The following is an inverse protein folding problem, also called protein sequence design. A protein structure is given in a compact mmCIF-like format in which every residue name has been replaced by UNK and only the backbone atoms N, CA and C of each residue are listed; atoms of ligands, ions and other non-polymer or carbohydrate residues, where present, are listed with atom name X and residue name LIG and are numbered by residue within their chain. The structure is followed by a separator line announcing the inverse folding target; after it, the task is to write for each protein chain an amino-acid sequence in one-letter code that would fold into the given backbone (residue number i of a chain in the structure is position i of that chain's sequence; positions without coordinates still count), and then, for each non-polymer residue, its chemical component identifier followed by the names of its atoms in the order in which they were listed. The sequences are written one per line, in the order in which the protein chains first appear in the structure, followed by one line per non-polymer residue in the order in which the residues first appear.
data_IF_890603853230
#
_entry.id   IF_890603853230
#
_cell.length_a   1.000
_cell.length_b   1.000
_cell.length_c   1.000
_cell.angle_alpha   90.00
_cell.angle_beta   90.00
_cell.angle_gamma   90.00
#
_symmetry.space_group_name_H-M   'P 1'
#
loop_
_entity.id
_entity.type
_entity.pdbx_description
1 polymer ?
#
# COMPACT_ATOMS: atom_id res chain seq x y z
N UNK A 1 15.90 3.35 -8.45
CA UNK A 1 14.78 3.12 -8.73
C UNK A 1 13.58 2.56 -7.20
N UNK A 2 12.76 2.35 -7.84
CA UNK A 2 11.80 1.51 -6.33
C UNK A 2 10.85 0.99 -7.10
N UNK A 3 10.80 -0.48 -6.70
CA UNK A 3 9.30 -1.22 -7.15
C UNK A 3 8.77 -0.67 -6.04
N UNK A 4 7.24 -0.39 -6.61
CA UNK A 4 6.07 -0.04 -5.85
C UNK A 4 5.26 -1.17 -6.03
N UNK A 5 4.19 -1.40 -5.04
CA UNK A 5 2.96 -2.35 -5.06
C UNK A 5 2.00 -2.40 -3.94
N UNK A 6 0.53 -2.44 -4.29
CA UNK A 6 -0.01 -2.01 -3.29
C UNK A 6 -1.37 -3.46 -3.85
N UNK A 7 -1.45 -4.17 -2.93
CA UNK A 7 -2.43 -5.84 -2.86
C UNK A 7 -3.26 -5.43 -2.78
N UNK A 8 -3.91 -4.48 -1.86
CA UNK A 8 -5.46 -3.90 -1.72
C UNK A 8 -5.74 -3.63 -3.23
N UNK A 9 -5.18 -1.90 -3.74
CA UNK A 9 -5.56 -1.54 -4.49
C UNK A 9 -4.81 -1.02 -5.11
N UNK A 10 -4.45 -1.05 -6.54
CA UNK A 10 -3.48 -0.45 -7.40
C UNK A 10 -3.27 0.77 -7.54
N UNK A 11 -2.86 1.55 -7.68
CA UNK A 11 -2.83 3.26 -8.03
C UNK A 11 -3.21 3.72 -9.19
N UNK A 12 -3.11 2.26 -10.27
CA UNK A 12 -3.22 2.37 -11.59
C UNK A 12 -5.02 2.02 -11.78
N UNK A 13 -5.44 1.69 -10.35
CA UNK A 13 -6.93 1.60 -10.83
C UNK A 13 -7.91 2.62 -11.42
N UNK A 14 -8.82 2.01 -12.06
CA UNK A 14 -10.17 3.19 -12.59
C UNK A 14 -10.43 3.92 -11.70
N UNK A 15 -10.80 2.94 -10.66
CA UNK A 15 -12.12 3.15 -9.61
C UNK A 15 -11.68 3.91 -8.54
N UNK A 16 -11.85 5.03 -8.13
CA UNK A 16 -11.78 6.06 -7.32
C UNK A 16 -11.53 5.53 -6.22
N UNK A 17 -10.51 5.73 -5.13
CA UNK A 17 -10.37 5.17 -3.56
C UNK A 17 -9.69 5.77 -3.03
N UNK A 18 -9.83 5.86 -1.30
CA UNK A 18 -8.74 6.71 -0.57
C UNK A 18 -7.70 5.81 -0.56
N UNK A 19 -7.56 4.39 -0.70
CA UNK A 19 -5.89 3.60 -1.15
C UNK A 19 -5.50 3.86 -1.98
N UNK A 20 -6.42 4.00 -3.37
CA UNK A 20 -5.55 4.11 -4.47
C UNK A 20 -5.16 5.73 -4.70
N UNK A 21 -5.50 7.06 -3.55
CA UNK A 21 -5.04 8.04 -3.56
C UNK A 21 -3.79 7.93 -2.47
N UNK A 22 -3.79 7.74 -1.53
CA UNK A 22 -2.73 7.51 -0.50
C UNK A 22 -1.54 6.50 -1.52
N UNK A 23 -2.07 6.01 -2.25
CA UNK A 23 -0.57 5.35 -2.62
C UNK A 23 -0.54 6.18 -4.02
N UNK A 24 -1.02 7.04 -4.41
CA UNK A 24 -0.66 7.58 -5.48
C UNK A 24 0.64 9.05 -4.98
N UNK A 25 0.18 9.12 -3.49
CA UNK A 25 0.57 10.23 -2.98
C UNK A 25 1.82 9.58 -2.07
N UNK A 26 2.22 8.80 -2.17
CA UNK A 26 3.32 8.03 -1.41
C UNK A 26 4.64 7.53 -2.81
N UNK A 27 4.15 7.50 -4.25
CA UNK A 27 4.28 7.27 -5.67
C UNK A 27 4.89 9.00 -5.64
N UNK A 28 4.14 10.18 -5.74
CA UNK A 28 4.50 11.41 -5.93
C UNK A 28 5.85 11.87 -5.16
N UNK A 29 5.55 11.33 -3.62
CA UNK A 29 6.62 12.10 -2.72
C UNK A 29 7.44 11.73 -3.01
N UNK A 30 7.76 9.89 -3.10
CA UNK A 30 9.18 9.89 -3.70
C UNK A 30 9.51 10.27 -5.09
N UNK A 31 8.69 10.74 -6.11
CA UNK A 31 9.34 11.40 -7.23
C UNK A 31 9.81 12.69 -6.69
N UNK A 32 9.11 13.19 -6.26
CA UNK A 32 9.47 14.82 -5.50
C UNK A 32 11.21 15.08 -4.83
N UNK A 33 11.40 13.41 -4.31
CA UNK A 33 13.18 13.42 -4.24
C UNK A 33 13.70 12.59 -4.91
N UNK A 34 13.40 12.77 -6.19
CA UNK A 34 14.38 12.60 -7.26
C UNK A 34 14.18 10.75 -7.29
N UNK A 35 13.73 10.12 -6.60
CA UNK A 35 13.40 8.58 -6.81
C UNK A 35 12.71 8.47 -8.32
N UNK A 36 12.46 7.29 -9.39
CA UNK A 36 12.36 6.83 -9.97
C UNK A 36 11.25 5.56 -9.26
N UNK A 37 10.07 5.47 -9.74
CA UNK A 37 9.17 4.75 -9.03
C UNK A 37 8.39 3.88 -10.35
N UNK A 38 8.32 2.45 -9.82
CA UNK A 38 8.06 1.53 -10.87
C UNK A 38 6.47 0.96 -10.33
N UNK A 39 5.33 0.81 -10.23
CA UNK A 39 4.57 -0.25 -9.73
C UNK A 39 4.62 -1.35 -10.91
N UNK A 40 5.12 -2.71 -10.09
CA UNK A 40 5.50 -3.57 -10.53
C UNK A 40 4.44 -4.52 -10.88
N UNK A 41 3.19 -4.36 -10.37
CA UNK A 41 2.35 -5.43 -10.40
C UNK A 41 1.18 -4.42 -10.00
N UNK A 42 -0.67 -4.83 -10.76
CA UNK A 42 -1.60 -4.34 -10.90
C UNK A 42 -2.67 -5.32 -10.23
N UNK A 43 -1.53 -6.89 -9.60
CA UNK A 43 -2.31 -8.02 -8.98
C UNK A 43 -2.90 -7.46 -7.72
N UNK A 44 -4.37 -7.56 -7.82
CA UNK A 44 -5.08 -7.41 -6.71
C UNK A 44 -5.22 -8.97 -5.81
N UNK A 45 -4.24 -9.06 -4.67
CA UNK A 45 -4.40 -10.04 -3.57
C UNK A 45 -5.88 -9.85 -2.84
N UNK A 46 -7.06 -9.24 -2.78
CA UNK A 46 -7.96 -8.56 -1.81
C UNK A 46 -8.63 -10.30 -1.80
N UNK A 47 -8.70 -10.78 -0.64
CA UNK A 47 -9.15 -11.92 -0.09
C UNK A 47 -10.96 -11.02 0.66
N UNK A 48 -12.06 -11.14 0.37
CA UNK A 48 -12.89 -10.30 1.51
C UNK A 48 -13.61 -11.56 2.53
N UNK A 49 -13.41 -13.04 2.14
CA UNK A 49 -13.99 -14.17 2.83
C UNK A 49 -13.46 -14.93 3.52
N UNK A 50 -12.06 -14.88 3.12
CA UNK A 50 -10.92 -16.12 3.79
C UNK A 50 -11.07 -17.13 3.49
N UNK A 51 -11.18 -17.49 1.92
CA UNK A 51 -11.33 -18.51 1.52
C UNK A 51 -9.80 -19.29 1.38
N UNK A 52 -9.89 -20.34 1.78
CA UNK A 52 -8.21 -20.94 1.73
C UNK A 52 -7.58 -20.99 0.73
N UNK A 53 -8.89 -21.62 -0.37
CA UNK A 53 -8.52 -22.01 -2.03
C UNK A 53 -8.02 -20.77 -2.77
N UNK A 54 -8.72 -19.13 -2.20
CA UNK A 54 -8.68 -18.37 -2.32
C UNK A 54 -7.35 -18.04 -2.58
N UNK A 55 -6.66 -17.93 -1.00
CA UNK A 55 -5.91 -17.76 -0.60
C UNK A 55 -4.48 -18.67 -1.35
N UNK A 56 -4.40 -19.70 -1.75
CA UNK A 56 -3.85 -20.81 -2.09
C UNK A 56 -3.54 -19.93 -3.96
N UNK A 57 -4.59 -19.49 -4.21
CA UNK A 57 -4.46 -19.06 -5.48
C UNK A 57 -3.41 -18.16 -5.97
N UNK A 58 -4.02 -17.11 -4.54
CA UNK A 58 -3.30 -15.58 -4.63
C UNK A 58 -1.71 -16.08 -4.68
N UNK A 59 -0.96 -17.09 -3.48
CA UNK A 59 0.08 -17.29 -3.16
C UNK A 59 0.72 -17.59 -4.33
N UNK A 60 0.28 -18.82 -4.83
CA UNK A 60 0.66 -19.03 -6.72
C UNK A 60 0.83 -18.15 -7.55
N UNK A 61 -0.15 -17.44 -7.67
CA UNK A 61 0.20 -16.44 -8.66
C UNK A 61 1.01 -15.09 -7.73
N UNK A 62 1.01 -14.80 -6.91
CA UNK A 62 2.08 -13.78 -6.28
C UNK A 62 3.42 -14.80 -6.49
N UNK A 63 3.52 -15.96 -6.11
CA UNK A 63 5.02 -16.47 -6.57
C UNK A 63 5.72 -16.81 -8.26
N UNK A 64 4.46 -16.97 -9.04
CA UNK A 64 4.63 -16.79 -10.38
C UNK A 64 5.01 -15.43 -11.14
N UNK A 65 4.41 -14.18 -10.42
CA UNK A 65 4.70 -12.53 -11.11
C UNK A 65 6.03 -12.43 -10.49
N UNK A 66 6.24 -12.83 -9.12
CA UNK A 66 7.68 -12.68 -8.78
C UNK A 66 8.88 -13.22 -9.60
N UNK A 67 8.53 -14.96 -9.58
CA UNK A 67 9.23 -15.20 -10.43
C UNK A 67 9.79 -14.17 -12.01
N UNK A 68 8.73 -14.08 -12.56
CA UNK A 68 8.59 -13.06 -13.69
C UNK A 68 9.23 -11.76 -13.54
N UNK A 69 9.42 -11.30 -12.89
CA UNK A 69 9.99 -10.39 -12.52
C UNK A 69 11.42 -10.22 -12.06
N UNK A 70 11.88 -11.02 -11.43
CA UNK A 70 13.44 -11.55 -11.43
C UNK A 70 14.09 -12.48 -12.64
N UNK A 71 13.21 -12.89 -13.40
CA UNK A 71 13.46 -12.67 -14.82
C UNK A 71 13.71 -11.75 -15.32
N UNK A 72 13.41 -10.79 -15.52
CA UNK A 72 12.96 -9.29 -15.84
C UNK A 72 14.46 -8.47 -15.49
N UNK A 73 14.29 -8.87 -14.01
CA UNK A 73 15.46 -7.73 -13.47
C UNK A 73 16.78 -8.31 -13.98
N UNK A 74 17.14 -9.78 -14.14
CA UNK A 74 17.88 -10.28 -14.52
C UNK A 74 18.95 -10.35 -15.76
N UNK A 75 17.96 -9.92 -16.94
CA UNK A 75 18.25 -9.44 -18.34
C UNK A 75 18.11 -7.86 -17.82
N UNK A 76 17.82 -6.98 -17.26
CA UNK A 76 18.05 -5.51 -17.00
C UNK A 76 19.12 -5.61 -16.78
N UNK A 77 19.89 -3.78 -16.96
CA UNK A 77 20.92 -3.18 -16.69
C UNK A 77 20.69 -2.83 -15.11
N UNK A 78 21.90 -2.90 -14.83
CA UNK A 78 21.99 -2.30 -13.24
C UNK A 78 21.25 -1.33 -12.89
N UNK A 79 21.13 -0.33 -13.19
CA UNK A 79 20.51 0.81 -13.19
C UNK A 79 18.63 1.04 -12.95
N UNK A 80 18.27 -0.35 -13.85
CA UNK A 80 16.88 -0.57 -13.83
C UNK A 80 16.40 -1.77 -13.36
N UNK A 81 17.38 -2.25 -12.28
CA UNK A 81 17.09 -3.17 -11.46
C UNK A 81 16.81 -1.96 -9.94
N UNK A 82 15.63 -2.74 -9.20
CA UNK A 82 14.83 -2.16 -8.32
C UNK A 82 15.86 -2.03 -7.12
N UNK A 83 16.44 -0.77 -6.04
CA UNK A 83 16.95 -0.85 -5.01
C UNK A 83 16.38 -0.54 -3.56
N UNK A 84 15.49 -0.65 -3.91
CA UNK A 84 14.32 -1.07 -2.77
C UNK A 84 12.84 -1.80 -3.24
N UNK A 85 11.79 -2.36 -2.49
CA UNK A 85 10.63 -2.78 -2.62
C UNK A 85 9.74 -2.23 -1.61
N UNK A 86 8.65 -1.63 -1.87
CA UNK A 86 7.82 -0.41 -1.59
C UNK A 86 6.57 -1.08 -1.27
N UNK A 87 6.07 -1.84 -0.16
CA UNK A 87 4.77 -2.56 -0.30
C UNK A 87 3.59 -1.15 0.70
N UNK A 88 2.67 -0.78 -0.11
CA UNK A 88 1.44 -0.10 0.37
C UNK A 88 0.09 -0.56 0.77
N UNK A 89 -0.29 -0.44 1.67
CA UNK A 89 -1.58 -1.17 2.43
C UNK A 89 -1.61 -2.67 2.98
N UNK A 90 -0.27 -3.17 3.80
CA UNK A 90 -0.66 -4.70 3.64
C UNK A 90 -1.15 -5.01 5.41
N UNK A 91 -2.29 -6.05 5.08
CA UNK A 91 -3.06 -6.77 6.06
C UNK A 91 -3.92 -8.28 5.95
N UNK A 92 -4.00 -8.78 6.64
CA UNK A 92 -4.43 -10.06 6.56
C UNK A 92 -5.50 -10.19 5.26
N UNK A 93 -6.08 -9.56 4.46
CA UNK A 93 -7.73 -9.75 3.46
C UNK A 93 -6.59 -9.44 2.53
N UNK A 94 -5.24 -8.89 2.58
CA UNK A 94 -4.63 -8.44 1.19
C UNK A 94 -3.10 -8.37 1.16
N UNK A 95 -2.33 -9.58 1.07
CA UNK A 95 -1.42 -9.92 1.04
C UNK A 95 -0.23 -9.72 0.10
N UNK A 96 0.79 -9.38 0.26
CA UNK A 96 1.96 -9.16 -0.66
C UNK A 96 2.41 -10.36 -0.73
N UNK A 97 2.52 -10.96 -1.85
CA UNK A 97 2.55 -12.36 -2.09
C UNK A 97 3.47 -12.26 -3.06
N UNK A 98 4.07 -11.05 -3.39
CA UNK A 98 4.97 -10.39 -4.66
C UNK A 98 6.50 -10.29 -3.64
N UNK A 99 6.33 -9.05 -2.80
CA UNK A 99 7.41 -8.32 -2.59
C UNK A 99 8.53 -9.09 -1.83
N UNK A 100 8.16 -9.47 -0.38
CA UNK A 100 8.94 -10.34 0.32
C UNK A 100 9.60 -11.57 -0.79
N UNK A 101 9.48 -12.24 -1.58
CA UNK A 101 10.26 -12.70 -2.32
C UNK A 101 11.56 -12.43 -3.16
N UNK A 102 10.85 -11.69 -4.10
CA UNK A 102 11.75 -10.44 -4.71
C UNK A 102 12.62 -10.02 -3.81
N UNK A 103 12.39 -8.84 -3.15
CA UNK A 103 13.14 -8.49 -1.76
C UNK A 103 14.27 -9.24 -1.74
N UNK A 104 14.06 -10.15 -1.27
CA UNK A 104 15.20 -11.65 -0.89
C UNK A 104 15.84 -11.83 -1.92
N UNK A 105 15.92 -11.96 -2.96
CA UNK A 105 15.99 -12.65 -3.92
C UNK A 105 17.57 -11.55 -4.63
N UNK A 106 16.99 -10.59 -4.59
CA UNK A 106 17.74 -9.24 -5.03
C UNK A 106 18.89 -8.84 -3.63
N UNK A 107 18.33 -8.76 -2.61
CA UNK A 107 19.05 -8.91 -1.29
C UNK A 107 18.81 -7.65 -1.52
N UNK A 108 17.43 -6.51 -1.47
CA UNK A 108 16.96 -5.53 -1.21
C UNK A 108 16.56 -5.07 -0.06
N UNK A 109 16.60 -3.81 0.45
CA UNK A 109 15.45 -3.46 1.62
C UNK A 109 13.69 -3.48 1.14
N UNK A 110 12.87 -4.55 2.15
CA UNK A 110 11.42 -4.42 1.84
C UNK A 110 11.03 -3.95 3.01
N UNK A 111 9.96 -2.38 2.01
CA UNK A 111 9.40 -1.36 3.07
C UNK A 111 7.83 -1.42 3.14
N UNK A 112 7.42 -1.50 4.16
CA UNK A 112 6.07 -1.59 4.37
C UNK A 112 5.22 0.07 4.69
N UNK A 113 3.99 0.46 4.21
CA UNK A 113 3.59 1.11 4.31
C UNK A 113 2.13 0.95 4.91
N UNK A 114 1.70 1.73 5.93
CA UNK A 114 0.22 0.72 6.49
C UNK A 114 0.00 -0.40 6.90
N UNK A 115 0.33 -0.65 7.78
CA UNK A 115 0.39 -2.21 8.33
C UNK A 115 -0.76 -2.54 9.52
N UNK A 116 -1.97 -2.92 9.09
CA UNK A 116 -3.46 -3.56 9.86
C UNK A 116 -2.95 -4.70 10.25
N UNK A 117 -2.38 -4.72 11.36
CA UNK A 117 -2.61 -6.45 12.16
C UNK A 117 -3.43 -6.30 13.29
N UNK A 118 -4.38 -7.70 12.99
CA UNK A 118 -5.19 -7.66 14.11
C UNK A 118 -4.68 -9.08 15.07
N UNK A 119 -4.87 -9.33 15.87
CA UNK A 119 -4.29 -10.86 16.45
C UNK A 119 -5.56 -11.86 16.73
N UNK A 120 -6.77 -11.21 16.74
CA UNK A 120 -7.90 -12.17 16.52
C UNK A 120 -8.22 -12.80 15.37
N UNK A 121 -7.30 -12.39 14.21
CA UNK A 121 -7.48 -13.29 12.91
C UNK A 121 -6.55 -14.16 12.96
N UNK A 122 -5.81 -14.54 14.24
CA UNK A 122 -4.91 -15.53 14.20
C UNK A 122 -5.44 -17.09 13.38
N UNK A 123 -7.15 -17.03 14.16
CA UNK A 123 -8.04 -18.48 13.56
C UNK A 123 -8.58 -18.11 13.02
N UNK A 124 -9.57 -19.00 12.39
CA UNK A 124 -10.34 -19.16 11.33
C UNK A 124 -10.21 -18.87 10.40
N UNK A 125 -11.01 -18.29 9.15
CA UNK A 125 -11.04 -18.25 7.87
C UNK A 125 -9.51 -17.95 7.63
N UNK A 126 -8.72 -16.76 7.91
CA UNK A 126 -7.90 -16.26 7.13
C UNK A 126 -6.26 -16.41 8.73
N UNK A 127 -6.58 -17.60 9.24
CA UNK A 127 -5.10 -17.95 10.27
C UNK A 127 -4.23 -18.11 9.03
N UNK A 128 -4.14 -18.62 7.97
CA UNK A 128 -3.00 -18.63 7.14
C UNK A 128 -2.58 -17.31 6.14
N UNK A 129 -3.74 -17.03 6.20
CA UNK A 129 -2.67 -15.19 6.10
C UNK A 129 -2.41 -14.42 6.31
N UNK A 130 -2.93 -14.23 7.97
CA UNK A 130 -2.18 -13.68 9.10
C UNK A 130 -1.43 -14.63 9.94
N UNK A 131 -0.94 -15.57 9.49
CA UNK A 131 0.24 -16.40 9.75
C UNK A 131 1.33 -15.61 8.83
N UNK A 132 1.32 -15.74 7.11
CA UNK A 132 2.39 -15.21 6.34
C UNK A 132 1.94 -13.49 6.40
N UNK A 133 1.33 -12.55 6.89
CA UNK A 133 1.26 -11.13 7.34
C UNK A 133 2.51 -11.42 8.39
N UNK A 134 2.03 -12.48 9.59
CA UNK A 134 3.15 -11.95 10.65
C UNK A 134 4.31 -12.47 9.94
N UNK A 135 4.23 -13.22 9.59
CA UNK A 135 5.82 -13.55 8.52
C UNK A 135 6.61 -12.30 7.79
N UNK A 136 5.75 -11.80 7.31
CA UNK A 136 6.09 -10.53 6.66
C UNK A 136 6.33 -9.54 7.39
N UNK A 137 5.96 -9.18 8.17
CA UNK A 137 6.07 -7.93 9.46
C UNK A 137 7.22 -8.08 9.86
N UNK A 138 7.45 -9.35 10.44
CA UNK A 138 8.81 -9.90 11.29
C UNK A 138 10.47 -9.81 10.11
N UNK A 139 10.38 -9.30 8.98
CA UNK A 139 11.02 -9.44 7.90
C UNK A 139 10.96 -8.05 7.11
N UNK A 140 10.62 -7.11 7.43
CA UNK A 140 10.52 -5.97 7.19
C UNK A 140 11.24 -5.39 7.48
N UNK A 141 12.47 -4.27 6.81
CA UNK A 141 13.37 -3.57 7.48
C UNK A 141 12.62 -2.70 7.96
N UNK A 142 12.03 -1.64 7.45
CA UNK A 142 11.34 -0.53 7.42
C UNK A 142 9.26 -0.67 7.68
N UNK A 143 8.83 -0.17 8.82
CA UNK A 143 6.89 -0.13 8.75
C UNK A 143 6.92 1.44 9.12
N UNK A 144 6.42 2.29 8.14
CA UNK A 144 5.42 2.89 8.55
C UNK A 144 3.75 3.38 8.68
N UNK A 145 3.75 3.26 10.15
CA UNK A 145 2.08 3.39 10.69
C UNK A 145 1.48 4.92 10.39
N UNK A 146 0.67 4.26 9.21
CA UNK A 146 -0.51 6.02 8.99
C UNK A 146 -1.03 5.84 10.32
N UNK A 147 -1.56 4.99 10.75
CA UNK A 147 -2.61 5.12 12.06
C UNK A 147 -1.93 4.64 13.26
N UNK A 148 -1.69 5.57 14.49
CA UNK A 148 -1.26 4.90 15.42
C UNK A 148 -1.97 3.80 16.08
N UNK A 149 -3.42 3.88 16.42
CA UNK A 149 -4.21 2.52 16.79
C UNK A 149 -3.34 1.30 16.58
N UNK A 150 -2.87 0.93 15.49
CA UNK A 150 -2.35 -0.55 14.76
C UNK A 150 -1.15 -0.32 16.05
N UNK A 151 -0.12 0.36 16.01
CA UNK A 151 1.05 0.25 16.84
C UNK A 151 1.24 -0.43 17.74
N UNK A 152 0.13 -0.56 18.53
CA UNK A 152 0.27 -1.38 20.08
C UNK A 152 0.47 -2.55 19.63
N UNK A 153 -0.27 -3.25 18.32
CA UNK A 153 -0.20 -4.10 18.08
C UNK A 153 1.01 -5.10 17.25
N UNK A 154 1.61 -3.96 16.76
CA UNK A 154 2.75 -4.21 15.46
C UNK A 154 4.22 -4.30 16.52
N UNK A 155 4.57 -3.65 17.41
CA UNK A 155 5.57 -3.50 18.48
C UNK A 155 5.90 -5.19 18.55
N UNK A 156 5.15 -5.93 19.19
CA UNK A 156 5.47 -6.63 19.85
C UNK A 156 5.74 -7.66 18.83
N UNK A 157 5.77 -7.40 17.62
CA UNK A 157 6.22 -8.55 16.55
C UNK A 157 7.70 -7.97 15.89
N UNK A 158 8.32 -6.70 16.31
CA UNK A 158 9.62 -5.85 15.64
C UNK A 158 10.49 -6.60 16.05
N UNK A 159 11.77 -7.15 15.93
CA UNK A 159 13.01 -7.06 16.68
C UNK A 159 13.45 -5.77 16.54
N UNK A 160 14.78 -5.75 17.33
CA UNK A 160 15.60 -4.52 17.45
C UNK A 160 16.62 -3.89 16.51
N UNK A 161 16.46 -4.64 14.88
CA UNK A 161 16.99 -3.83 13.41
C UNK A 161 15.84 -3.54 12.48
N UNK A 162 14.66 -3.80 12.86
CA UNK A 162 13.48 -3.08 12.28
C UNK A 162 13.51 -1.54 12.61
N UNK A 163 13.43 -0.29 11.31
CA UNK A 163 12.50 0.50 12.00
C UNK A 163 11.01 0.65 11.82
N UNK A 164 10.39 1.29 12.97
CA UNK A 164 8.93 1.72 13.05
C UNK A 164 9.25 3.08 13.21
N UNK A 165 8.12 3.57 12.37
CA UNK A 165 7.93 4.97 11.67
C UNK A 165 6.56 5.34 11.91
N UNK A 166 5.97 6.48 12.88
CA UNK A 166 5.14 7.11 12.68
C UNK A 166 4.89 8.36 11.41
N UNK A 167 3.86 8.04 10.61
CA UNK A 167 4.14 9.08 9.55
C UNK A 167 2.48 9.38 9.58
N UNK A 168 2.31 10.47 9.89
CA UNK A 168 1.12 11.21 9.44
C UNK A 168 0.44 10.94 8.59
N UNK A 169 -0.64 10.46 8.00
CA UNK A 169 -1.68 10.72 6.65
C UNK A 169 -1.07 12.15 5.77
N UNK A 170 -0.30 11.92 4.62
CA UNK A 170 -0.31 13.49 4.08
C UNK A 170 -1.16 12.99 2.96
N UNK A 171 -1.18 14.57 1.93
CA UNK A 171 -1.70 14.88 0.89
C UNK A 171 -1.08 15.95 0.23
N UNK A 172 -1.08 15.94 -1.36
CA UNK A 172 -1.01 17.21 -2.00
C UNK A 172 -1.95 18.68 -1.92
N UNK A 173 -1.22 19.71 -1.36
CA UNK A 173 -1.64 20.60 -1.35
C UNK A 173 -2.43 21.37 -2.10
N UNK A 174 -4.27 21.02 -2.34
CA UNK A 174 -4.40 21.52 -4.26
C UNK A 174 -4.18 22.98 -3.95
N UNK A 175 -3.86 23.51 -5.06
CA UNK A 175 -4.53 25.26 -5.12
C UNK A 175 -5.17 25.76 -4.45
N UNK A 176 -4.55 26.99 -3.62
CA UNK A 176 -5.81 27.48 -2.72
C UNK A 176 -6.80 28.52 -3.73
N UNK A 177 -7.55 27.82 -4.08
CA UNK A 177 -8.90 27.95 -4.44
C UNK A 177 -9.36 28.79 -3.20
N UNK A 178 -10.06 30.26 -4.52
CA UNK A 178 -10.76 31.77 -3.26
C UNK A 178 -11.91 30.95 -3.32
N UNK A 179 -11.93 30.85 -1.83
CA UNK A 179 -13.33 29.96 -1.57
C UNK A 179 -14.44 31.36 -1.79
N UNK A 180 -14.64 32.05 -2.19
CA UNK A 180 -16.16 32.84 -2.67
C UNK A 180 -16.37 32.58 -3.18
N UNK A 181 -15.28 31.85 -5.17
CA UNK A 181 -15.27 31.77 -6.27
C UNK A 181 -15.88 29.97 -6.35
N UNK A 182 -15.45 29.33 -5.35
CA UNK A 182 -15.53 27.68 -5.39
C UNK A 182 -16.75 27.54 -4.84
N UNK A 183 -17.47 28.62 -3.76
CA UNK A 183 -18.56 28.70 -3.60
C UNK A 183 -19.58 28.76 -4.84
N UNK A 184 -18.99 29.94 -5.32
CA UNK A 184 -20.19 29.97 -6.18
C UNK A 184 -19.97 29.03 -7.35
N UNK A 185 -19.47 28.41 -7.48
CA UNK A 185 -19.50 27.62 -8.63
C UNK A 185 -20.07 26.45 -8.16
N UNK A 186 -19.96 25.89 -6.92
CA UNK A 186 -20.74 24.95 -6.22
C UNK A 186 -22.13 25.47 -6.56
N UNK A 187 -22.64 26.84 -6.23
CA UNK A 187 -23.94 26.95 -5.56
C UNK A 187 -24.85 26.83 -7.36
N UNK A 188 -24.03 27.53 -8.41
CA UNK A 188 -24.37 27.14 -9.66
C UNK A 188 -24.68 26.28 -10.25
N UNK A 189 -23.42 25.34 -9.99
CA UNK A 189 -23.04 23.82 -10.48
C UNK A 189 -24.63 22.47 -10.42
N UNK A 190 -24.84 23.21 -8.79
CA UNK A 190 -26.08 22.16 -7.87
C UNK A 190 -27.11 22.87 -7.57
N UNK A 191 -27.35 23.86 -8.05
CA UNK A 191 -28.93 25.12 -7.59
C UNK A 191 -28.93 25.10 -6.49
N UNK A 192 -27.94 25.53 -5.30
CA UNK A 192 -28.04 25.23 -4.68
C UNK A 192 -28.32 26.56 -3.55
N UNK A 193 -29.13 26.76 -2.65
CA UNK A 193 -30.00 28.29 -2.19
C UNK A 193 -28.79 28.81 -1.70
N UNK A 194 -27.99 30.07 -1.61
CA UNK A 194 -27.25 31.20 -1.16
C UNK A 194 -27.22 30.89 0.17
N UNK A 195 -28.67 30.86 0.97
CA UNK A 195 -28.64 31.46 2.29
C UNK A 195 -28.75 30.05 3.43
N UNK A 196 -28.68 28.81 2.52
CA UNK A 196 -28.36 27.74 3.31
C UNK A 196 -27.02 27.10 3.88
N UNK A 197 -26.69 26.41 4.21
CA UNK A 197 -25.67 25.84 4.85
C UNK A 197 -25.46 24.56 4.23
N UNK A 198 -24.75 24.39 3.97
CA UNK A 198 -24.54 23.14 2.72
C UNK A 198 -23.16 21.86 2.98
N UNK A 199 -24.00 20.71 3.44
CA UNK A 199 -22.96 19.81 4.50
C UNK A 199 -22.32 18.44 3.13
N UNK A 200 -20.93 18.96 3.02
CA UNK A 200 -20.60 17.66 2.22
C UNK A 200 -19.78 16.59 2.79
N UNK A 201 -20.17 15.29 2.90
CA UNK A 201 -20.18 13.97 3.19
C UNK A 201 -19.51 13.33 1.90
N UNK A 202 -17.95 12.59 2.40
CA UNK A 202 -17.52 11.65 1.56
C UNK A 202 -17.06 10.96 1.93
#
# INVERSE_FOLDING_TARGET
RIAFYAPLKSPNSIVPSGDRRIARSFIKALEIKGHQVSIVSDFRSRDPLGESQTQKKFKEKGKRIAESLLISYKKAEEFDTPKLWFTYHLYYKAIDWIGPIVARELNIPYVVAEVSYAPKRSEGNWSSSHSELTRIIKNSDVIFSLNSADTPCLLPLLNDTQKHIHLRPFMAVPPLARRQTSRADLQAKYKLNKDKCVLVTV
#
